data_IF_282096340291
#
_entry.id   IF_282096340291
#
_cell.length_a   1.000
_cell.length_b   1.000
_cell.length_c   1.000
_cell.angle_alpha   90.00
_cell.angle_beta   90.00
_cell.angle_gamma   90.00
#
_symmetry.space_group_name_H-M   'P 1'
#
loop_
_entity.id
_entity.type
_entity.pdbx_description
1 polymer ?
#
# COMPACT_ATOMS: atom_id res chain seq x y z
N UNK A 1 37.77 78.68 10.49
CA UNK A 1 38.42 77.85 9.05
C UNK A 1 37.81 76.07 9.71
N UNK A 2 36.80 75.89 8.69
CA UNK A 2 36.20 75.16 9.17
C UNK A 2 36.90 73.73 7.99
N UNK A 3 37.37 72.52 8.48
CA UNK A 3 37.39 71.66 7.04
C UNK A 3 36.16 70.45 7.52
N UNK A 4 35.44 70.07 6.82
CA UNK A 4 34.66 69.11 6.77
C UNK A 4 35.26 67.71 6.03
N UNK A 5 34.55 66.47 6.41
CA UNK A 5 35.16 65.77 6.75
C UNK A 5 34.09 64.50 6.60
N UNK A 6 33.70 64.67 5.23
CA UNK A 6 32.85 63.29 4.88
C UNK A 6 33.36 61.98 4.91
N UNK A 7 32.38 61.76 5.65
CA UNK A 7 32.15 60.05 5.92
C UNK A 7 31.49 59.62 4.74
N UNK A 8 32.04 58.69 4.06
CA UNK A 8 32.12 57.48 2.70
C UNK A 8 31.30 56.40 3.50
N UNK A 9 30.06 56.16 3.40
CA UNK A 9 29.18 55.09 3.73
C UNK A 9 29.43 54.00 2.65
N UNK A 10 30.37 53.05 3.17
CA UNK A 10 30.20 51.50 2.24
C UNK A 10 28.95 50.34 2.71
N UNK A 11 28.02 50.36 1.69
CA UNK A 11 26.75 50.01 1.98
C UNK A 11 27.50 48.19 1.63
N UNK A 12 27.26 47.25 2.81
CA UNK A 12 27.68 45.64 2.21
C UNK A 12 25.92 45.37 2.00
N UNK A 13 26.18 45.15 0.34
CA UNK A 13 25.68 44.32 0.05
C UNK A 13 25.34 42.34 0.69
N UNK A 14 24.70 42.36 1.58
CA UNK A 14 24.49 41.08 2.39
C UNK A 14 23.79 40.39 0.70
N UNK A 15 24.36 39.09 0.33
CA UNK A 15 23.41 38.20 -0.98
C UNK A 15 22.96 37.00 -0.04
N UNK A 16 21.75 37.46 0.51
CA UNK A 16 20.86 35.95 0.90
C UNK A 16 21.27 34.94 -0.07
N UNK A 17 22.01 34.20 -0.33
CA UNK A 17 21.58 33.06 -1.10
C UNK A 17 20.18 32.12 -0.61
N UNK A 18 19.08 32.38 -1.06
CA UNK A 18 17.98 31.19 -0.66
C UNK A 18 18.52 29.70 -1.17
N UNK A 19 18.76 29.48 -0.47
CA UNK A 19 19.24 28.02 -0.54
C UNK A 19 17.47 26.99 -0.86
N UNK A 20 17.08 26.51 -1.87
CA UNK A 20 15.90 26.05 -2.07
C UNK A 20 16.23 24.59 -1.08
N UNK A 21 16.17 24.01 -0.52
CA UNK A 21 16.08 22.65 0.31
C UNK A 21 14.75 22.12 -0.83
N UNK A 22 15.37 21.54 -1.67
CA UNK A 22 14.12 20.36 -2.47
C UNK A 22 13.99 19.74 -1.42
N UNK A 23 12.76 19.69 -0.81
CA UNK A 23 12.45 18.57 0.16
C UNK A 23 11.92 17.48 -0.84
N UNK A 24 12.60 16.41 -0.97
CA UNK A 24 12.65 15.25 -1.99
C UNK A 24 11.04 14.63 -1.14
N UNK A 25 9.94 14.99 -1.74
CA UNK A 25 8.53 14.45 -1.40
C UNK A 25 8.84 13.06 -1.61
N UNK A 26 9.69 11.93 -1.08
CA UNK A 26 9.30 10.82 -0.82
C UNK A 26 8.78 9.73 0.39
N UNK A 27 7.57 10.61 0.49
CA UNK A 27 6.88 9.47 1.78
C UNK A 27 6.64 8.32 1.04
N UNK A 28 6.44 7.03 1.92
CA UNK A 28 6.31 5.75 1.28
C UNK A 28 5.41 5.46 0.65
N UNK A 29 5.58 4.66 0.02
CA UNK A 29 4.83 4.45 -1.66
C UNK A 29 3.12 4.06 -0.92
N UNK A 30 2.21 4.72 -1.19
CA UNK A 30 0.90 4.18 -0.86
C UNK A 30 0.68 2.88 -1.39
N UNK A 31 0.24 2.30 0.04
CA UNK A 31 -0.53 0.46 -0.13
C UNK A 31 -1.76 0.29 -0.64
N UNK A 32 -1.85 -0.57 -1.90
CA UNK A 32 -3.23 -0.64 -2.51
C UNK A 32 -4.20 -1.33 -2.09
N UNK A 33 -3.81 -2.05 -0.96
CA UNK A 33 -4.67 -2.93 -0.06
C UNK A 33 -4.17 -3.97 0.84
N UNK A 34 -4.73 -4.24 2.20
CA UNK A 34 -3.96 -5.60 2.76
C UNK A 34 -5.06 -6.63 2.94
N UNK A 35 -4.50 -7.59 3.00
CA UNK A 35 -4.89 -8.91 2.83
C UNK A 35 -4.66 -9.87 4.17
N UNK A 36 -5.79 -10.02 5.16
CA UNK A 36 -5.40 -10.88 6.11
C UNK A 36 -5.73 -12.16 6.52
N UNK A 37 -5.26 -13.46 5.81
CA UNK A 37 -5.64 -14.38 5.83
C UNK A 37 -5.59 -15.32 7.48
N UNK A 38 -6.55 -16.07 7.50
CA UNK A 38 -6.34 -16.87 8.89
C UNK A 38 -6.44 -18.59 8.24
N UNK A 39 -6.98 -19.61 8.97
CA UNK A 39 -7.38 -20.60 8.70
C UNK A 39 -7.23 -21.70 9.47
N UNK A 40 -7.89 -23.01 9.85
CA UNK A 40 -7.60 -23.96 10.11
C UNK A 40 -6.46 -25.02 10.50
N UNK A 41 -5.72 -24.60 9.00
CA UNK A 41 -4.09 -25.16 8.57
C UNK A 41 -2.99 -24.32 9.30
N UNK A 42 -1.46 -25.07 9.61
CA UNK A 42 -0.43 -24.81 9.92
C UNK A 42 -0.17 -23.84 8.73
N UNK A 43 0.63 -22.23 9.38
CA UNK A 43 0.40 -21.60 8.43
C UNK A 43 -0.10 -20.95 7.16
N UNK A 44 -1.43 -21.43 7.59
CA UNK A 44 -2.55 -20.69 7.33
C UNK A 44 -2.62 -18.89 7.43
N UNK A 45 -1.97 -17.96 8.67
CA UNK A 45 -1.91 -17.00 9.18
C UNK A 45 -0.76 -16.15 8.18
N UNK A 46 -1.60 -15.27 8.16
CA UNK A 46 -0.56 -14.13 6.97
C UNK A 46 -1.00 -12.89 6.94
N UNK A 47 -0.30 -12.27 6.49
CA UNK A 47 -0.63 -10.50 6.57
C UNK A 47 -0.11 -9.83 5.07
N UNK A 48 -0.46 -9.83 4.05
CA UNK A 48 0.13 -8.76 2.63
C UNK A 48 -0.63 -7.54 2.27
N UNK A 49 0.62 -6.93 2.23
CA UNK A 49 0.01 -5.57 2.06
C UNK A 49 1.10 -4.89 0.76
N UNK A 50 0.64 -5.07 -0.78
CA UNK A 50 1.11 -4.37 -1.58
C UNK A 50 1.52 -3.25 -1.80
N UNK A 51 2.30 -2.41 -2.56
CA UNK A 51 2.19 -1.08 -2.80
C UNK A 51 2.37 -0.68 -3.98
N UNK A 52 2.49 0.45 -4.41
CA UNK A 52 2.20 1.00 -5.95
C UNK A 52 3.79 1.29 -6.41
N UNK A 53 4.70 0.78 -5.23
CA UNK A 53 6.25 0.70 -5.72
C UNK A 53 7.06 -0.36 -6.38
N UNK A 54 6.17 -1.36 -6.46
CA UNK A 54 6.48 -2.69 -6.60
C UNK A 54 6.74 -3.58 -5.70
N UNK A 55 6.34 -3.27 -4.37
CA UNK A 55 6.84 -4.16 -3.18
C UNK A 55 5.39 -4.73 -2.33
N UNK A 56 5.62 -5.87 -1.73
CA UNK A 56 4.56 -6.26 -0.95
C UNK A 56 5.49 -7.12 0.51
N UNK A 57 4.81 -6.50 1.33
CA UNK A 57 4.90 -6.59 2.94
C UNK A 57 4.15 -8.26 3.13
N UNK A 58 5.17 -8.43 3.43
CA UNK A 58 4.51 -10.04 4.22
C UNK A 58 5.21 -10.59 5.26
N UNK A 59 3.72 -10.46 6.33
CA UNK A 59 4.09 -10.95 7.60
C UNK A 59 5.04 -9.74 8.55
N UNK A 60 5.48 -8.27 7.55
CA UNK A 60 5.83 -7.21 8.20
C UNK A 60 7.25 -7.48 7.43
N UNK A 61 7.53 -8.27 6.63
CA UNK A 61 8.68 -7.95 5.58
C UNK A 61 8.51 -7.54 4.22
N UNK A 62 9.42 -6.77 3.85
CA UNK A 62 9.25 -6.45 2.63
C UNK A 62 10.07 -7.21 1.54
N UNK A 63 9.15 -7.21 0.50
CA UNK A 63 9.88 -8.23 -0.52
C UNK A 63 9.89 -7.72 -2.22
N UNK A 64 10.46 -7.01 -3.11
CA UNK A 64 9.81 -6.78 -4.28
C UNK A 64 9.69 -7.91 -5.10
N UNK A 65 8.48 -7.54 -6.08
CA UNK A 65 7.70 -8.63 -6.56
C UNK A 65 7.81 -8.29 -8.41
N UNK A 66 7.74 -9.17 -8.90
CA UNK A 66 7.89 -9.36 -10.55
C UNK A 66 6.46 -8.35 -11.19
N UNK A 67 7.04 -7.65 -11.90
CA UNK A 67 6.19 -6.52 -12.76
C UNK A 67 4.66 -7.49 -13.23
N UNK A 68 4.28 -8.32 -13.53
CA UNK A 68 3.37 -9.38 -13.73
C UNK A 68 2.52 -9.59 -12.58
N UNK A 69 2.86 -9.05 -11.23
CA UNK A 69 2.00 -9.87 -10.11
C UNK A 69 1.93 -7.98 -9.36
N UNK A 70 2.28 -7.03 -9.66
CA UNK A 70 1.91 -5.62 -9.61
C UNK A 70 1.11 -5.37 -10.59
N UNK A 71 0.92 -5.15 -11.66
CA UNK A 71 -0.03 -5.17 -12.57
C UNK A 71 -1.67 -6.07 -11.88
N UNK A 72 -1.30 -6.98 -11.63
CA UNK A 72 -2.57 -8.10 -10.73
C UNK A 72 -2.84 -7.14 -9.94
N UNK A 73 -1.93 -6.54 -9.20
CA UNK A 73 -2.48 -5.85 -7.57
C UNK A 73 -3.33 -4.67 -7.98
N UNK A 74 -2.75 -4.18 -9.15
CA UNK A 74 -3.36 -3.08 -9.33
C UNK A 74 -4.69 -3.00 -9.69
N UNK A 75 -4.83 -3.77 -10.51
CA UNK A 75 -6.35 -4.66 -11.22
C UNK A 75 -7.13 -5.09 -10.26
N UNK A 76 -6.55 -5.62 -9.09
CA UNK A 76 -7.31 -6.12 -8.41
C UNK A 76 -7.64 -4.60 -6.89
N UNK A 77 -6.73 -3.74 -6.75
CA UNK A 77 -7.01 -2.82 -6.26
C UNK A 77 -8.35 -2.14 -6.89
N UNK A 78 -8.29 -1.87 -7.84
CA UNK A 78 -9.96 -1.36 -8.44
C UNK A 78 -10.94 -1.84 -7.94
N UNK A 79 -11.11 -3.36 -8.40
CA UNK A 79 -11.87 -4.61 -8.44
C UNK A 79 -12.38 -4.73 -7.09
N UNK A 80 -11.31 -4.17 -5.69
CA UNK A 80 -11.74 -4.69 -4.73
C UNK A 80 -12.50 -2.98 -4.12
N UNK A 81 -12.80 -2.28 -5.07
CA UNK A 81 -13.57 -1.02 -3.99
C UNK A 81 -14.72 -1.03 -4.13
N UNK A 82 -15.75 -2.16 -4.66
CA UNK A 82 -17.23 -2.25 -5.09
C UNK A 82 -17.81 -3.16 -3.29
N UNK A 83 -16.84 -4.45 -3.12
CA UNK A 83 -17.09 -4.87 -2.03
C UNK A 83 -16.42 -4.25 -0.67
N UNK A 84 -15.52 -3.51 -0.55
CA UNK A 84 -14.92 -3.11 0.36
C UNK A 84 -15.42 -1.62 0.69
N UNK A 85 -16.47 -0.89 -0.14
CA UNK A 85 -17.12 0.19 -0.41
C UNK A 85 -18.70 0.08 0.43
N UNK A 86 -19.03 -1.58 0.23
CA UNK A 86 -20.39 -2.38 0.63
C UNK A 86 -20.01 -2.53 2.46
N UNK A 87 -19.10 -2.95 2.62
CA UNK A 87 -18.39 -3.72 3.99
C UNK A 87 -19.39 -5.03 3.92
N UNK A 88 -18.85 -5.83 2.75
CA UNK A 88 -19.48 -7.12 2.47
C UNK A 88 -18.85 -7.94 3.37
N UNK A 89 -19.92 -8.76 3.91
CA UNK A 89 -19.80 -9.65 4.82
C UNK A 89 -20.32 -11.18 4.91
N UNK A 90 -19.46 -12.06 3.23
CA UNK A 90 -19.96 -13.34 2.71
C UNK A 90 -19.91 -14.09 4.10
N UNK A 91 -21.28 -15.04 4.28
CA UNK A 91 -21.15 -16.27 4.88
C UNK A 91 -20.20 -17.13 4.78
N UNK A 92 -19.62 -17.97 5.90
CA UNK A 92 -18.89 -19.04 5.51
C UNK A 92 -19.41 -20.19 5.00
N UNK A 93 -18.75 -21.16 4.11
CA UNK A 93 -19.01 -22.14 4.19
C UNK A 93 -19.11 -23.09 5.41
N UNK A 94 -19.43 -24.24 5.13
CA UNK A 94 -19.43 -25.35 6.10
C UNK A 94 -18.30 -25.43 6.47
N UNK A 95 -16.89 -26.04 5.86
CA UNK A 95 -15.78 -26.70 6.23
C UNK A 95 -14.56 -25.42 5.57
N UNK A 96 -14.49 -23.92 5.96
CA UNK A 96 -13.27 -23.28 5.71
C UNK A 96 -11.94 -23.61 6.18
N UNK A 97 -11.18 -23.44 5.13
CA UNK A 97 -9.54 -23.60 4.72
C UNK A 97 -9.12 -22.34 5.28
N UNK A 98 -9.74 -21.23 4.91
CA UNK A 98 -9.15 -19.81 4.80
C UNK A 98 -10.55 -19.12 4.99
N UNK A 99 -9.90 -18.23 6.08
CA UNK A 99 -11.04 -16.77 6.04
C UNK A 99 -9.73 -15.39 5.76
N UNK A 100 -10.49 -14.51 4.41
CA UNK A 100 -10.26 -13.35 4.44
C UNK A 100 -10.31 -12.23 5.07
N UNK A 101 -9.79 -11.33 5.33
CA UNK A 101 -10.50 -9.98 6.13
C UNK A 101 -9.36 -9.26 4.78
N UNK A 102 -10.31 -8.38 4.06
CA UNK A 102 -9.73 -7.30 2.79
C UNK A 102 -9.50 -6.20 3.37
N UNK A 103 -8.88 -5.02 3.81
CA UNK A 103 -8.96 -3.57 3.83
C UNK A 103 -8.51 -2.67 2.49
N UNK A 104 -9.13 -2.01 2.04
CA UNK A 104 -8.78 -0.88 1.26
C UNK A 104 -9.29 -0.02 1.67
N UNK A 105 -8.62 1.28 0.99
CA UNK A 105 -8.52 2.98 1.12
C UNK A 105 -10.44 3.05 1.30
N UNK A 106 -10.89 2.45 0.48
CA UNK A 106 -12.42 2.44 0.56
C UNK A 106 -13.52 2.13 1.80
N UNK A 107 -13.04 0.85 2.36
CA UNK A 107 -13.76 0.14 3.46
C UNK A 107 -12.83 -1.03 3.41
N UNK A 108 -13.55 -2.10 4.04
CA UNK A 108 -13.26 -3.54 4.58
C UNK A 108 -14.31 -4.65 4.00
N UNK A 109 -13.81 -5.80 4.12
CA UNK A 109 -14.99 -6.99 3.74
C UNK A 109 -14.57 -8.24 4.06
N UNK A 110 -15.13 -9.14 4.29
CA UNK A 110 -14.52 -10.51 4.53
C UNK A 110 -15.30 -11.65 4.02
N UNK A 111 -14.54 -12.72 3.69
CA UNK A 111 -14.83 -14.01 2.98
C UNK A 111 -14.30 -15.34 3.66
N UNK A 112 -15.04 -16.25 3.03
CA UNK A 112 -13.64 -17.49 3.17
C UNK A 112 -13.54 -18.10 1.73
N UNK A 113 -12.74 -19.21 1.88
CA UNK A 113 -12.55 -19.78 0.51
C UNK A 113 -13.81 -20.53 0.06
N UNK A 114 -14.50 -21.02 1.17
CA UNK A 114 -15.86 -21.97 0.55
C UNK A 114 -17.14 -20.61 0.99
N UNK A 115 -17.27 -19.13 0.94
CA UNK A 115 -18.40 -18.57 0.61
C UNK A 115 -19.04 -18.83 -0.31
N UNK A 116 -20.19 -19.09 -0.29
CA UNK A 116 -20.95 -19.33 -1.21
C UNK A 116 -21.21 -17.62 -2.23
N UNK A 117 -21.61 -17.98 -3.27
CA UNK A 117 -21.64 -16.74 -4.46
C UNK A 117 -20.58 -15.63 -4.67
N UNK A 118 -19.36 -16.53 -4.26
CA UNK A 118 -18.01 -15.64 -5.02
C UNK A 118 -18.31 -14.52 -5.91
N UNK A 119 -17.90 -13.59 -6.22
CA UNK A 119 -17.75 -13.16 -7.49
C UNK A 119 -16.76 -13.51 -8.36
N UNK A 120 -16.30 -13.43 -9.43
CA UNK A 120 -14.94 -13.93 -9.58
C UNK A 120 -13.51 -13.48 -9.21
N UNK A 121 -13.69 -11.57 -8.96
CA UNK A 121 -13.12 -10.64 -8.36
C UNK A 121 -12.21 -11.75 -6.74
N UNK A 122 -13.20 -12.10 -6.04
CA UNK A 122 -12.65 -12.88 -4.58
C UNK A 122 -11.51 -14.26 -5.09
N UNK A 123 -11.98 -14.85 -6.42
CA UNK A 123 -11.56 -16.19 -6.61
C UNK A 123 -9.78 -15.21 -7.33
N UNK A 124 -9.86 -14.01 -8.35
CA UNK A 124 -8.76 -13.73 -8.24
C UNK A 124 -7.65 -13.33 -7.33
N UNK A 125 -8.28 -12.45 -6.45
CA UNK A 125 -7.51 -12.31 -5.18
C UNK A 125 -6.79 -13.33 -4.01
N UNK A 126 -7.67 -14.58 -4.01
CA UNK A 126 -7.21 -15.70 -3.92
C UNK A 126 -5.61 -16.39 -4.29
N UNK A 127 -6.09 -16.31 -6.05
CA UNK A 127 -5.27 -16.97 -7.10
C UNK A 127 -3.75 -15.50 -6.54
N UNK A 128 -3.80 -14.42 -6.49
CA UNK A 128 -3.13 -14.12 -6.36
C UNK A 128 -2.07 -13.75 -5.25
N UNK A 129 -3.13 -14.03 -4.23
CA UNK A 129 -1.86 -14.35 -2.93
C UNK A 129 -1.15 -15.62 -2.73
N UNK A 130 -1.93 -16.68 -2.90
CA UNK A 130 -1.08 -17.95 -3.70
C UNK A 130 -0.35 -17.80 -4.55
N UNK A 131 -0.27 -16.82 -5.35
CA UNK A 131 1.03 -16.66 -6.26
C UNK A 131 2.18 -15.98 -5.45
N UNK A 132 2.04 -14.85 -4.78
CA UNK A 132 2.81 -14.07 -3.92
C UNK A 132 3.39 -14.96 -3.05
N UNK A 133 2.52 -15.73 -2.28
CA UNK A 133 3.48 -16.85 -1.57
C UNK A 133 4.39 -17.70 -1.69
N UNK A 134 4.15 -17.62 -3.04
CA UNK A 134 4.92 -19.10 -3.77
C UNK A 134 6.24 -18.54 -3.85
N UNK A 135 6.11 -16.87 -4.70
CA UNK A 135 7.24 -16.28 -5.45
C UNK A 135 8.03 -15.60 -4.59
N UNK A 136 7.45 -15.09 -3.51
CA UNK A 136 8.28 -13.76 -2.58
C UNK A 136 8.15 -14.15 -0.91
N UNK A 137 7.35 -14.31 -0.30
CA UNK A 137 7.08 -15.06 0.79
C UNK A 137 8.01 -16.27 1.22
#
# INVERSE_FOLDING_TARGET
MARSLTARSVSALAVLAAGCAIAACGGPAASLFGVQRSGSIPGADLRLVPSGDGHVTCNGHSHQIPDPLLIDAENLADALVAPATKGERLASGPHPVYTYVVTTPSGHFSYSDESPHQGTTLYQLAAWVRKVVRTVC
#
